data_IF_083186499630
#
_entry.id   IF_083186499630
#
_cell.length_a   1.000
_cell.length_b   1.000
_cell.length_c   1.000
_cell.angle_alpha   90.00
_cell.angle_beta   90.00
_cell.angle_gamma   90.00
#
_symmetry.space_group_name_H-M   'P 1'
#
loop_
_entity.id
_entity.type
_entity.pdbx_description
1 polymer ?
#
# COMPACT_ATOMS: atom_id res chain seq x y z
N UNK A 1 14.64 14.30 1.44
CA UNK A 1 14.88 13.29 2.04
C UNK A 1 13.18 12.47 2.21
N UNK A 2 12.73 11.55 2.08
CA UNK A 2 11.37 11.33 2.27
C UNK A 2 11.19 11.15 3.85
N UNK A 3 9.89 11.57 4.16
CA UNK A 3 9.31 11.85 5.69
C UNK A 3 9.17 10.15 6.52
N UNK A 4 9.84 10.00 7.42
CA UNK A 4 9.51 8.55 7.62
C UNK A 4 8.24 8.03 7.94
N UNK A 5 8.06 7.12 7.32
CA UNK A 5 6.34 6.34 7.13
C UNK A 5 6.14 6.32 8.69
N UNK A 6 5.59 7.14 8.99
CA UNK A 6 4.38 6.86 10.50
C UNK A 6 3.91 6.00 10.47
N UNK A 7 3.48 4.97 10.86
CA UNK A 7 2.14 3.99 10.50
C UNK A 7 1.17 4.31 11.11
N UNK A 8 1.12 4.70 12.72
CA UNK A 8 -0.08 5.08 13.55
C UNK A 8 -0.81 6.61 12.59
N UNK A 9 -0.20 7.56 12.26
CA UNK A 9 -0.89 8.67 11.61
C UNK A 9 -1.72 8.02 10.01
N UNK A 10 -0.90 7.09 9.74
CA UNK A 10 -1.75 6.73 8.29
C UNK A 10 -2.97 5.73 8.90
N UNK A 11 -3.14 4.88 9.85
CA UNK A 11 -4.15 4.62 10.20
C UNK A 11 -5.41 5.65 10.88
N UNK A 12 -4.60 6.33 11.14
CA UNK A 12 -5.73 7.64 11.60
C UNK A 12 -6.53 8.09 10.59
N UNK A 13 -5.91 8.26 9.61
CA UNK A 13 -6.09 9.33 7.85
C UNK A 13 -7.00 8.07 7.50
N UNK A 14 -7.34 7.51 7.44
CA UNK A 14 -7.44 6.04 6.74
C UNK A 14 -8.52 5.62 7.37
N UNK A 15 -8.67 5.62 8.55
CA UNK A 15 -10.43 5.60 9.66
C UNK A 15 -10.69 7.17 9.12
N UNK A 16 -10.49 8.04 9.64
CA UNK A 16 -11.16 9.53 9.20
C UNK A 16 -11.92 9.48 7.81
N UNK A 17 -11.11 9.32 6.66
CA UNK A 17 -11.15 9.10 4.83
C UNK A 17 -12.29 7.98 4.98
N UNK A 18 -13.09 6.86 6.20
CA UNK A 18 -13.73 6.16 5.69
C UNK A 18 -13.53 5.37 4.16
N UNK A 19 -11.95 5.19 4.24
CA UNK A 19 -11.83 4.06 2.80
C UNK A 19 -12.22 2.63 3.05
N UNK A 20 -13.27 2.30 2.53
CA UNK A 20 -13.72 0.96 2.40
C UNK A 20 -12.87 0.15 1.30
N UNK A 21 -12.55 -1.13 1.82
CA UNK A 21 -11.86 -1.84 0.74
C UNK A 21 -12.75 -2.13 -0.77
N UNK A 22 -12.06 -2.05 -1.30
CA UNK A 22 -12.62 -2.59 -3.49
C UNK A 22 -12.87 -3.56 -2.77
N UNK A 23 -14.01 -4.29 -3.76
CA UNK A 23 -13.59 -6.05 -4.12
C UNK A 23 -12.97 -6.30 -5.48
N UNK A 24 -12.49 -5.43 -5.90
CA UNK A 24 -11.58 -5.53 -7.03
C UNK A 24 -10.38 -6.01 -6.05
N UNK A 25 -9.57 -6.16 -7.28
CA UNK A 25 -7.83 -6.89 -6.76
C UNK A 25 -6.86 -5.84 -7.81
N UNK A 26 -5.89 -5.52 -7.00
CA UNK A 26 -5.16 -4.43 -7.39
C UNK A 26 -3.74 -5.07 -8.39
N UNK A 27 -3.47 -4.95 -9.43
CA UNK A 27 -2.69 -5.51 -9.88
C UNK A 27 -1.05 -4.19 -9.65
N UNK A 28 0.16 -4.92 -9.24
CA UNK A 28 1.40 -4.02 -9.41
C UNK A 28 2.18 -4.68 -9.54
N UNK A 29 2.95 -3.70 -10.51
CA UNK A 29 4.59 -4.36 -11.34
C UNK A 29 5.39 -3.29 -10.93
N UNK A 30 6.29 -3.68 -9.95
CA UNK A 30 7.68 -3.33 -9.62
C UNK A 30 7.00 -2.44 -7.97
N UNK A 31 8.05 -2.94 -6.90
CA UNK A 31 7.85 -2.51 -5.88
C UNK A 31 9.34 -1.51 -5.54
N UNK A 32 9.24 -0.39 -6.69
CA UNK A 32 10.40 0.69 -6.17
C UNK A 32 10.26 1.12 -4.67
N UNK A 33 11.05 2.21 -4.49
CA UNK A 33 11.41 3.36 -3.43
C UNK A 33 9.12 3.71 -3.10
N UNK A 34 9.26 4.50 -4.37
CA UNK A 34 7.56 4.28 -4.15
C UNK A 34 6.51 3.52 -4.37
N UNK A 35 6.68 2.40 -5.05
CA UNK A 35 5.75 1.46 -5.18
C UNK A 35 5.37 0.49 -3.70
N UNK A 36 6.52 0.41 -2.81
CA UNK A 36 6.51 -0.49 -1.98
C UNK A 36 5.68 0.53 -0.63
N UNK A 37 5.57 1.89 -0.28
CA UNK A 37 4.94 2.25 0.53
C UNK A 37 3.22 2.61 -0.16
N UNK A 38 3.48 2.37 -1.62
CA UNK A 38 1.83 2.13 -2.08
C UNK A 38 1.07 1.10 -1.71
N UNK A 39 1.67 0.11 -1.65
CA UNK A 39 1.15 -1.31 -1.83
C UNK A 39 1.34 -1.53 -0.12
N UNK A 40 1.57 -1.33 0.84
CA UNK A 40 1.61 -1.15 2.25
C UNK A 40 0.29 -0.34 2.22
N UNK A 41 0.29 0.49 1.89
CA UNK A 41 -1.45 1.59 2.07
C UNK A 41 -2.17 0.47 1.70
N UNK A 42 -2.29 0.43 0.41
CA UNK A 42 -3.61 -0.58 0.15
C UNK A 42 -3.64 -1.33 0.90
N UNK A 43 -2.75 -2.72 1.37
CA UNK A 43 -2.85 -4.05 2.13
C UNK A 43 -3.73 -3.26 3.47
N UNK A 44 -2.88 -2.50 4.21
CA UNK A 44 -3.67 -1.49 5.56
C UNK A 44 -4.52 -1.18 5.31
N UNK A 45 -5.41 -0.48 4.25
CA UNK A 45 -6.80 -0.03 4.00
C UNK A 45 -7.51 -1.83 3.46
N UNK A 46 -7.04 -3.10 3.95
CA UNK A 46 -8.13 -3.77 3.43
C UNK A 46 -8.09 -4.41 2.05
N UNK A 47 -7.08 -4.00 0.95
CA UNK A 47 -7.49 -4.01 -0.64
C UNK A 47 -6.73 -5.26 -0.78
N UNK A 48 -6.89 -6.00 -1.68
CA UNK A 48 -6.19 -7.33 -2.68
C UNK A 48 -5.66 -6.50 -3.93
N UNK A 49 -4.00 -6.70 -3.17
CA UNK A 49 -3.02 -6.65 -4.00
C UNK A 49 -2.31 -7.68 -4.43
N UNK A 50 -1.85 -7.50 -5.82
CA UNK A 50 -1.10 -8.83 -6.74
C UNK A 50 -0.13 -7.94 -7.18
N UNK A 51 1.27 -8.54 -6.78
CA UNK A 51 2.43 -7.50 -7.14
C UNK A 51 3.18 -8.64 -7.83
N UNK A 52 3.46 -8.06 -9.12
CA UNK A 52 4.63 -8.47 -9.42
C UNK A 52 6.29 -7.58 -9.70
N UNK A 53 7.09 -8.47 -9.35
CA UNK A 53 8.12 -8.11 -9.16
C UNK A 53 9.31 -8.40 -10.25
N UNK A 54 10.23 -8.09 -10.52
CA UNK A 54 11.88 -8.45 -11.74
C UNK A 54 12.30 -9.79 -11.45
N UNK A 55 12.67 -9.41 -9.40
CA UNK A 55 13.17 -10.40 -8.59
C UNK A 55 11.71 -10.61 -7.70
N UNK A 56 11.80 -11.99 -7.36
CA UNK A 56 11.09 -12.25 -6.10
C UNK A 56 11.46 -12.04 -4.99
N UNK A 57 12.59 -11.66 -4.53
CA UNK A 57 13.60 -11.20 -2.84
C UNK A 57 12.74 -9.73 -3.07
N UNK A 58 12.25 -9.06 -3.60
CA UNK A 58 11.25 -8.10 -3.02
C UNK A 58 9.93 -8.00 -3.07
#
# INVERSE_FOLDING_TARGET
>A
ETPPLDVETLSQTLKDKNILPSKLKFGFLGLGIMGSGIVKNLINSGHSVIVWNRTQEK
#
